data_IF_906706891018
#
_entry.id   IF_906706891018
#
_cell.length_a   1.000
_cell.length_b   1.000
_cell.length_c   1.000
_cell.angle_alpha   90.00
_cell.angle_beta   90.00
_cell.angle_gamma   90.00
#
_symmetry.space_group_name_H-M   'P 1'
#
loop_
_entity.id
_entity.type
_entity.pdbx_description
1 polymer ?
#
# COMPACT_ATOMS: atom_id res chain seq x y z
N UNK A 1 7.99 26.17 9.98
CA UNK A 1 8.21 24.80 10.28
C UNK A 1 6.81 24.39 10.83
N UNK A 2 5.93 24.71 11.49
CA UNK A 2 4.60 24.23 11.76
C UNK A 2 3.67 23.74 10.52
N UNK A 3 3.22 25.38 10.55
CA UNK A 3 2.71 25.61 8.79
C UNK A 3 2.69 24.45 7.84
N UNK A 4 4.12 24.28 7.73
CA UNK A 4 4.63 23.54 6.47
C UNK A 4 4.00 21.85 6.42
N UNK A 5 4.29 21.69 7.85
CA UNK A 5 3.69 20.06 7.75
C UNK A 5 2.20 19.77 8.26
N UNK A 6 1.15 21.06 8.61
CA UNK A 6 -0.30 21.27 8.38
C UNK A 6 -0.50 21.09 6.62
N UNK A 7 0.03 21.75 6.00
CA UNK A 7 -0.28 22.73 4.67
C UNK A 7 -0.34 20.50 4.11
N UNK A 8 1.00 20.07 4.02
CA UNK A 8 1.49 18.21 3.62
C UNK A 8 0.50 17.59 4.27
N UNK A 9 0.37 18.02 5.16
CA UNK A 9 -1.03 17.00 5.92
C UNK A 9 -2.12 17.15 5.14
N UNK A 10 -2.53 18.49 5.16
CA UNK A 10 -3.88 18.53 4.18
C UNK A 10 -3.70 18.21 3.00
N UNK A 11 -2.84 18.53 2.48
CA UNK A 11 -2.62 17.76 0.47
C UNK A 11 -2.65 16.29 0.44
N UNK A 12 -1.95 15.62 1.44
CA UNK A 12 -2.14 14.53 1.50
C UNK A 12 -3.69 13.95 1.78
N UNK A 13 -4.24 14.11 2.57
CA UNK A 13 -5.57 13.90 3.25
C UNK A 13 -6.65 14.40 1.84
N UNK A 14 -6.80 15.45 1.07
CA UNK A 14 -6.95 15.82 0.20
C UNK A 14 -6.74 14.73 -0.71
N UNK A 15 -6.07 14.38 -1.20
CA UNK A 15 -5.65 13.33 -2.52
C UNK A 15 -6.11 12.23 -1.88
N UNK A 16 -5.88 11.49 -0.88
CA UNK A 16 -6.31 10.41 -0.24
C UNK A 16 -8.08 10.01 -0.09
N UNK A 17 -8.58 11.44 0.13
CA UNK A 17 -10.15 11.35 -0.13
C UNK A 17 -10.75 11.62 -1.63
N UNK A 18 -9.80 11.99 -2.51
CA UNK A 18 -10.34 12.03 -3.78
C UNK A 18 -10.01 10.41 -4.25
N UNK A 19 -8.80 10.12 -4.15
CA UNK A 19 -8.60 8.51 -4.48
C UNK A 19 -9.77 7.97 -4.01
N UNK A 20 -10.08 8.24 -2.71
CA UNK A 20 -11.26 7.20 -1.86
C UNK A 20 -12.58 7.23 -3.10
N UNK A 21 -12.70 8.36 -3.48
CA UNK A 21 -14.01 8.87 -4.35
C UNK A 21 -13.95 7.71 -5.75
N UNK A 22 -13.20 8.00 -6.54
CA UNK A 22 -12.46 7.63 -7.89
C UNK A 22 -12.04 6.27 -7.56
N UNK A 23 -11.53 5.42 -6.68
CA UNK A 23 -11.07 4.27 -6.52
C UNK A 23 -12.22 3.68 -5.68
N UNK A 24 -13.25 3.72 -5.73
CA UNK A 24 -14.27 2.83 -5.20
C UNK A 24 -14.89 1.68 -5.69
N UNK A 25 -15.16 2.10 -7.25
CA UNK A 25 -15.64 0.70 -7.67
C UNK A 25 -14.47 0.18 -7.94
N UNK A 26 -13.31 -0.17 -7.94
CA UNK A 26 -11.99 -0.75 -8.57
C UNK A 26 -11.99 -1.56 -6.70
N UNK A 27 -12.59 -1.39 -5.66
CA UNK A 27 -12.04 -1.68 -4.16
C UNK A 27 -10.35 -1.47 -4.57
N UNK A 28 -10.19 -0.15 -4.59
CA UNK A 28 -8.87 0.04 -4.37
C UNK A 28 -8.64 1.80 -3.64
N UNK A 29 -10.00 1.56 -2.62
CA UNK A 29 -9.81 2.52 -1.82
C UNK A 29 -8.72 2.13 -0.36
N UNK A 30 -8.90 3.48 0.59
CA UNK A 30 -8.37 3.58 1.70
C UNK A 30 -6.93 3.62 1.52
N UNK A 31 -6.33 4.02 0.54
CA UNK A 31 -4.89 4.01 0.45
C UNK A 31 -4.33 2.65 -0.33
N UNK A 32 -5.32 1.73 -0.34
CA UNK A 32 -4.79 0.16 -1.22
C UNK A 32 -3.93 0.34 -2.69
N UNK A 33 -4.33 1.57 -3.30
CA UNK A 33 -3.71 1.59 -4.83
C UNK A 33 -2.41 2.08 -4.53
N UNK A 34 -1.73 2.37 -3.16
CA UNK A 34 -0.34 3.19 -3.17
C UNK A 34 0.42 1.43 -3.09
N UNK A 35 -0.22 0.30 -2.23
CA UNK A 35 -0.04 -1.07 -2.57
C UNK A 35 0.72 -1.85 -3.70
N UNK A 36 -0.84 -1.26 -4.38
CA UNK A 36 -0.36 -2.07 -6.03
C UNK A 36 0.11 -1.79 -6.64
N UNK A 37 0.38 -0.26 -6.66
CA UNK A 37 1.31 0.45 -7.39
C UNK A 37 2.71 0.00 -7.08
N UNK A 38 3.41 -0.03 -5.86
CA UNK A 38 4.90 -0.34 -5.51
C UNK A 38 5.33 -1.70 -5.88
N UNK A 39 3.98 -2.38 -5.80
CA UNK A 39 3.88 -3.90 -6.14
C UNK A 39 4.40 -4.31 -7.71
N UNK A 40 3.45 -3.56 -8.64
CA UNK A 40 3.22 -3.62 -10.15
C UNK A 40 4.74 -2.60 -9.97
N UNK A 41 5.91 -1.97 -9.40
CA UNK A 41 6.57 -1.53 -9.96
C UNK A 41 8.06 -2.05 -9.60
N UNK A 42 7.87 -2.95 -8.78
CA UNK A 42 8.53 -3.88 -8.39
C UNK A 42 8.28 -5.16 -8.00
N UNK A 43 7.75 -6.25 -8.89
CA UNK A 43 7.73 -7.78 -8.99
C UNK A 43 8.47 -8.35 -8.14
N UNK A 44 7.72 -9.34 -7.58
CA UNK A 44 8.59 -9.85 -6.14
C UNK A 44 8.97 -9.67 -4.83
N UNK A 45 8.71 -7.63 -4.94
CA UNK A 45 9.03 -7.27 -3.51
C UNK A 45 8.00 -8.06 -2.42
N UNK A 46 9.18 -8.23 -1.27
CA UNK A 46 8.42 -8.66 0.24
C UNK A 46 7.56 -7.35 0.68
N UNK A 47 7.02 -7.93 1.47
CA UNK A 47 6.05 -7.34 2.23
C UNK A 47 6.55 -5.85 3.07
N UNK A 48 8.21 -6.72 4.09
CA UNK A 48 9.09 -5.51 4.67
C UNK A 48 9.01 -4.55 3.52
N UNK A 49 9.51 -4.54 2.44
CA UNK A 49 9.95 -3.34 1.80
C UNK A 49 9.29 -2.34 1.22
N UNK A 50 7.94 -2.91 0.77
CA UNK A 50 6.60 -2.44 0.28
C UNK A 50 6.49 -1.15 1.90
N UNK A 51 6.37 -1.82 2.97
CA UNK A 51 5.94 -1.01 4.20
C UNK A 51 7.28 0.15 4.07
N UNK A 52 8.26 -0.34 4.33
CA UNK A 52 9.21 1.05 3.97
C UNK A 52 9.27 2.19 2.82
N UNK A 53 8.96 1.81 1.84
CA UNK A 53 8.94 2.53 0.86
C UNK A 53 7.94 3.95 0.67
N UNK A 54 6.34 3.10 1.23
CA UNK A 54 5.13 3.89 1.81
C UNK A 54 5.14 4.32 2.95
N UNK A 55 6.26 4.41 3.63
CA UNK A 55 6.53 5.06 5.25
C UNK A 55 5.22 4.56 6.25
N UNK A 56 5.08 3.68 6.31
CA UNK A 56 3.94 2.90 7.19
C UNK A 56 4.53 1.84 8.31
N UNK A 57 3.81 1.46 9.18
CA UNK A 57 3.94 0.36 10.08
C UNK A 57 3.64 -1.29 9.33
N UNK A 58 4.19 -1.65 9.84
CA UNK A 58 4.27 -3.40 9.14
C UNK A 58 2.81 -3.62 9.18
N UNK A 59 2.57 -3.45 10.00
CA UNK A 59 1.10 -4.47 10.49
C UNK A 59 -0.25 -3.45 9.75
N UNK A 60 0.10 -2.32 9.70
CA UNK A 60 -1.10 -1.77 8.36
C UNK A 60 -0.37 -2.03 7.04
N UNK A 61 0.65 -1.97 7.03
CA UNK A 61 1.19 -3.06 5.18
C UNK A 61 0.52 -4.40 4.87
N UNK A 62 0.74 -5.32 6.14
CA UNK A 62 0.29 -6.63 6.12
C UNK A 62 -1.31 -6.64 5.56
N UNK A 63 -1.96 -5.75 6.34
CA UNK A 63 -3.51 -5.87 6.14
C UNK A 63 -4.19 -4.99 4.82
N UNK A 64 -3.36 -4.31 4.26
CA UNK A 64 -3.58 -3.74 2.93
C UNK A 64 -3.03 -4.95 1.94
N UNK A 65 -2.22 -5.43 2.09
CA UNK A 65 -1.66 -6.23 1.14
C UNK A 65 -2.37 -7.59 1.51
N UNK A 66 -2.64 -7.82 2.22
CA UNK A 66 -3.83 -9.38 2.52
C UNK A 66 -5.12 -9.18 1.61
N UNK A 67 -5.43 -7.75 1.90
CA UNK A 67 -6.83 -7.17 1.06
C UNK A 67 -6.59 -7.09 -0.11
N UNK A 68 -5.71 -6.52 -0.62
CA UNK A 68 -5.10 -6.77 -2.34
C UNK A 68 -5.41 -8.31 -3.15
N UNK A 69 -4.45 -9.33 -1.75
CA UNK A 69 -4.75 -10.66 -2.40
C UNK A 69 -5.66 -11.01 -2.36
N UNK A 70 -6.70 -10.99 -1.30
CA UNK A 70 -8.06 -11.38 -1.18
C UNK A 70 -8.99 -10.66 -2.07
N UNK A 71 -8.76 -9.83 -2.57
CA UNK A 71 -9.86 -9.19 -4.02
C UNK A 71 -9.10 -9.33 -5.28
N UNK A 72 -7.82 -10.52 -5.58
CA UNK A 72 -7.40 -11.07 -6.82
C UNK A 72 -6.71 -9.58 -7.14
N UNK A 73 -6.00 -8.81 -6.21
CA UNK A 73 -5.18 -7.66 -7.47
C UNK A 73 -3.59 -8.17 -7.52
N UNK A 74 -3.03 -8.82 -6.01
CA UNK A 74 -2.17 -10.13 -6.16
C UNK A 74 -2.00 -11.07 -5.81
N UNK A 75 -0.82 -11.92 -5.86
CA UNK A 75 -0.65 -13.21 -5.55
C UNK A 75 0.74 -13.02 -4.40
N UNK A 76 0.70 -13.62 -3.46
CA UNK A 76 1.57 -14.48 -3.13
C UNK A 76 2.62 -15.57 -3.46
N UNK A 77 4.07 -15.78 -3.18
CA UNK A 77 4.56 -16.66 -3.55
C UNK A 77 5.46 -16.68 -2.34
N UNK A 78 5.98 -18.13 -1.89
CA UNK A 78 6.63 -18.63 -0.96
C UNK A 78 7.82 -18.70 -1.49
N UNK A 79 9.09 -18.14 -1.08
CA UNK A 79 10.35 -17.98 -1.25
C UNK A 79 10.99 -19.81 -1.39
N UNK A 80 11.37 -19.60 -2.41
CA UNK A 80 12.02 -21.27 -2.20
C UNK A 80 13.66 -21.28 -1.59
N UNK A 81 13.94 -20.51 -1.11
CA UNK A 81 15.45 -20.49 -0.46
C UNK A 81 15.26 -19.68 0.74
N UNK A 82 14.00 -18.74 1.14
CA UNK A 82 13.99 -18.52 2.94
C UNK A 82 12.37 -18.88 3.27
N UNK A 83 12.17 -19.52 3.60
CA UNK A 83 10.38 -19.94 4.25
C UNK A 83 10.11 -19.04 4.87
N UNK A 84 10.51 -18.34 5.39
CA UNK A 84 10.15 -17.10 6.21
C UNK A 84 9.65 -15.56 5.49
N UNK A 85 9.74 -15.58 4.22
CA UNK A 85 9.12 -15.34 2.82
C UNK A 85 8.46 -15.60 2.97
N UNK A 86 7.10 -14.79 2.92
CA UNK A 86 5.73 -15.41 2.99
C UNK A 86 5.18 -14.42 2.11
#
# INVERSE_FOLDING_TARGET
MKEILREIGMIARALDSISNIEFKEYDLTRGQYLYLVRICESPGIIQEKVAEMIKVDRTTAARSIKKLEMNGFIEKKEDEHNKKIK
#
